data_IF_045951137619
#
_entry.id   IF_045951137619
#
_cell.length_a   1.000
_cell.length_b   1.000
_cell.length_c   1.000
_cell.angle_alpha   90.00
_cell.angle_beta   90.00
_cell.angle_gamma   90.00
#
_symmetry.space_group_name_H-M   'P 1'
#
loop_
_entity.id
_entity.type
_entity.pdbx_description
1 polymer ?
#
# COMPACT_ATOMS: atom_id res chain seq x y z
N UNK A 1 12.18 -5.11 -16.80
CA UNK A 1 10.53 -4.52 -16.99
C UNK A 1 10.22 -2.91 -16.70
N UNK A 2 9.41 -2.18 -18.11
CA UNK A 2 8.83 -1.14 -17.92
C UNK A 2 7.79 -0.79 -17.33
N UNK A 3 7.91 0.40 -16.24
CA UNK A 3 6.29 0.31 -15.54
C UNK A 3 6.06 2.30 -16.09
N UNK A 4 4.72 2.44 -15.57
CA UNK A 4 4.36 3.36 -15.83
C UNK A 4 4.60 4.91 -14.67
N UNK A 5 4.36 5.72 -15.48
CA UNK A 5 4.97 6.94 -14.28
C UNK A 5 4.24 6.77 -12.98
N UNK A 6 2.87 6.18 -12.60
CA UNK A 6 2.22 6.42 -11.28
C UNK A 6 2.82 5.19 -10.75
N UNK A 7 3.41 4.15 -11.11
CA UNK A 7 3.79 2.60 -10.32
C UNK A 7 5.38 3.33 -9.78
N UNK A 8 5.76 4.55 -10.32
CA UNK A 8 7.51 4.88 -10.25
C UNK A 8 6.93 5.96 -9.42
N UNK A 9 6.12 6.72 -9.07
CA UNK A 9 5.86 7.20 -8.36
C UNK A 9 5.20 6.97 -7.16
N UNK A 10 5.19 5.62 -7.03
CA UNK A 10 4.99 5.03 -5.46
C UNK A 10 6.28 4.00 -5.27
N UNK A 11 6.84 3.45 -6.10
CA UNK A 11 8.38 3.39 -5.94
C UNK A 11 9.50 4.40 -5.18
N UNK A 12 9.16 5.48 -5.77
CA UNK A 12 10.00 6.55 -5.29
C UNK A 12 9.65 7.04 -3.85
N UNK A 13 8.25 7.14 -3.63
CA UNK A 13 7.90 7.05 -1.82
C UNK A 13 8.21 6.19 -1.00
N UNK A 14 8.25 5.25 -1.76
CA UNK A 14 9.02 3.50 -1.17
C UNK A 14 10.58 3.76 -0.65
N UNK A 15 11.35 3.85 -1.62
CA UNK A 15 12.93 4.06 -1.88
C UNK A 15 13.29 5.32 -0.89
N UNK A 16 11.93 6.28 -0.80
CA UNK A 16 12.54 7.68 0.01
C UNK A 16 12.09 7.71 1.35
N UNK A 17 11.11 6.34 1.48
CA UNK A 17 10.47 6.10 3.20
C UNK A 17 9.79 6.93 3.52
N UNK A 18 9.40 8.10 2.99
CA UNK A 18 8.47 9.24 3.34
C UNK A 18 8.15 9.02 4.40
N UNK A 19 7.47 9.39 5.77
CA UNK A 19 7.26 9.10 6.82
C UNK A 19 6.38 7.95 7.27
N UNK A 20 7.67 7.19 7.44
CA UNK A 20 8.26 5.62 7.30
C UNK A 20 9.48 5.35 8.54
N UNK A 21 9.63 4.60 9.51
CA UNK A 21 10.87 4.56 10.03
C UNK A 21 12.19 4.35 8.74
N UNK A 22 11.89 3.96 7.87
CA UNK A 22 12.79 3.67 6.63
C UNK A 22 13.35 4.66 5.98
N UNK A 23 13.03 5.81 5.92
CA UNK A 23 13.87 7.61 5.45
C UNK A 23 15.25 6.95 4.82
N UNK A 24 15.63 7.56 4.42
CA UNK A 24 16.46 7.40 2.94
C UNK A 24 16.86 9.24 3.31
N UNK A 25 18.07 9.73 3.82
CA UNK A 25 18.66 10.48 3.71
C UNK A 25 18.95 11.21 2.12
N UNK A 26 19.31 12.46 1.58
CA UNK A 26 20.04 12.51 0.25
C UNK A 26 21.47 11.64 0.68
N UNK A 27 22.10 11.54 0.97
CA UNK A 27 23.86 11.08 1.50
C UNK A 27 23.04 9.58 1.22
N UNK A 28 22.24 8.46 1.62
CA UNK A 28 21.42 7.51 1.63
C UNK A 28 20.97 6.93 0.38
N UNK A 29 20.04 8.05 -0.30
CA UNK A 29 19.86 7.79 -1.85
C UNK A 29 20.71 7.63 -2.41
N UNK A 30 22.21 8.38 -2.33
CA UNK A 30 23.42 8.54 -3.41
C UNK A 30 23.75 7.09 -3.36
N UNK A 31 24.08 7.12 -1.85
CA UNK A 31 24.91 5.75 -1.94
C UNK A 31 23.67 4.28 -2.61
N UNK A 32 22.70 4.43 -1.65
CA UNK A 32 21.37 3.58 -2.83
C UNK A 32 21.61 3.60 -4.39
N UNK A 33 21.65 4.52 -5.44
CA UNK A 33 21.47 4.67 -6.56
C UNK A 33 23.37 4.59 -6.89
N UNK A 34 24.16 4.36 -6.74
CA UNK A 34 25.27 4.27 -6.72
C UNK A 34 25.85 2.66 -6.71
N UNK A 35 25.05 1.78 -6.24
CA UNK A 35 24.98 -0.07 -5.94
C UNK A 35 24.02 0.24 -7.31
N UNK A 36 23.04 0.56 -8.24
CA UNK A 36 22.68 0.34 -9.73
C UNK A 36 23.96 1.05 -10.96
N UNK A 37 25.08 1.51 -10.17
CA UNK A 37 25.99 1.84 -11.63
C UNK A 37 25.77 3.43 -11.76
N UNK A 38 25.29 4.28 -11.06
CA UNK A 38 25.46 5.90 -10.99
C UNK A 38 26.80 6.00 -10.22
N UNK A 39 27.12 7.51 -10.25
CA UNK A 39 28.51 7.63 -9.65
C UNK A 39 27.78 9.13 -9.17
N UNK A 40 27.40 9.12 -8.19
CA UNK A 40 27.04 10.55 -7.65
C UNK A 40 27.24 10.95 -6.51
N UNK A 41 27.27 12.38 -5.92
CA UNK A 41 27.97 12.99 -5.24
C UNK A 41 27.11 13.89 -4.38
N UNK A 42 26.54 13.28 -2.82
CA UNK A 42 26.37 14.70 -2.25
C UNK A 42 26.91 15.72 -1.79
N UNK A 43 26.18 16.95 -2.00
CA UNK A 43 26.55 18.17 -1.94
C UNK A 43 25.85 19.28 -2.30
N UNK A 44 26.70 20.34 -2.53
CA UNK A 44 26.13 21.64 -2.76
C UNK A 44 25.18 21.73 -4.09
N UNK A 45 23.97 21.81 -4.08
CA UNK A 45 23.03 22.11 -5.44
C UNK A 45 22.89 20.83 -5.40
N UNK A 46 22.43 19.90 -4.89
CA UNK A 46 22.00 18.49 -4.30
C UNK A 46 19.90 19.04 -4.80
N UNK A 47 19.59 18.02 -5.69
CA UNK A 47 18.14 18.53 -5.96
C UNK A 47 16.98 18.08 -4.54
N UNK A 48 15.67 18.18 -4.84
CA UNK A 48 15.61 17.66 -3.69
C UNK A 48 15.70 16.43 -3.89
N UNK A 49 14.76 15.47 -2.70
CA UNK A 49 15.36 13.80 -2.74
C UNK A 49 14.30 13.22 -3.79
N UNK A 50 12.75 13.88 -3.56
CA UNK A 50 12.26 13.75 -4.77
C UNK A 50 12.39 13.75 -6.05
N UNK A 51 13.01 14.69 -6.47
CA UNK A 51 13.44 14.97 -7.68
C UNK A 51 14.83 14.13 -7.92
N UNK A 52 15.83 13.95 -7.30
CA UNK A 52 16.64 13.04 -7.27
C UNK A 52 16.04 11.08 -7.31
N UNK A 53 15.38 11.11 -6.97
CA UNK A 53 14.93 9.73 -6.91
C UNK A 53 14.07 9.65 -8.25
N UNK A 54 13.27 10.43 -8.61
CA UNK A 54 12.26 10.54 -9.73
C UNK A 54 13.82 10.28 -10.95
N UNK A 55 14.63 11.29 -11.37
CA UNK A 55 15.34 10.84 -12.19
C UNK A 55 15.90 10.14 -12.67
N UNK A 56 16.54 9.33 -11.28
CA UNK A 56 16.98 7.91 -11.00
C UNK A 56 16.29 6.74 -11.88
N UNK A 57 15.22 6.85 -11.18
CA UNK A 57 14.27 5.86 -11.72
C UNK A 57 13.70 5.97 -13.06
N UNK A 58 13.24 7.27 -13.56
CA UNK A 58 13.15 7.09 -15.26
C UNK A 58 14.67 6.58 -16.06
N UNK A 59 15.69 7.10 -15.43
CA UNK A 59 16.92 6.50 -16.44
C UNK A 59 16.92 5.01 -16.08
N UNK A 60 16.77 4.22 -15.48
CA UNK A 60 16.60 2.69 -15.00
C UNK A 60 15.38 1.83 -15.92
N UNK A 61 14.22 2.84 -15.90
CA UNK A 61 13.18 2.32 -16.31
C UNK A 61 12.93 1.44 -17.81
N UNK A 62 12.91 0.61 -17.68
CA UNK A 62 13.01 -0.60 -19.13
C UNK A 62 14.21 -1.36 -18.80
N UNK A 63 15.14 -0.94 -18.01
CA UNK A 63 16.77 -1.60 -17.77
C UNK A 63 16.55 -2.40 -16.60
N UNK A 64 17.81 -3.35 -16.92
CA UNK A 64 17.66 -4.35 -15.46
C UNK A 64 18.11 -4.40 -14.17
N UNK A 65 18.65 -2.57 -14.16
CA UNK A 65 18.85 -1.97 -13.22
C UNK A 65 17.34 -1.55 -11.67
N UNK A 66 16.66 -1.51 -12.87
CA UNK A 66 15.24 -1.29 -12.06
C UNK A 66 14.95 -2.49 -11.52
N UNK A 67 14.72 -3.97 -11.93
CA UNK A 67 15.18 -5.05 -11.22
C UNK A 67 15.85 -5.16 -10.18
N UNK A 68 17.12 -5.12 -10.45
CA UNK A 68 17.55 -4.92 -9.12
C UNK A 68 17.63 -4.13 -8.24
N UNK A 69 17.10 -2.23 -8.76
CA UNK A 69 16.63 -1.57 -7.51
C UNK A 69 15.48 -2.00 -6.86
N UNK A 70 14.48 -2.54 -7.79
CA UNK A 70 13.10 -3.20 -6.79
C UNK A 70 13.49 -4.35 -5.78
N UNK A 71 14.54 -5.11 -6.14
CA UNK A 71 15.20 -6.27 -5.05
C UNK A 71 15.31 -5.40 -3.62
N UNK A 72 17.01 -4.39 -4.40
CA UNK A 72 17.37 -4.13 -3.26
C UNK A 72 16.16 -2.91 -2.49
N UNK A 73 14.85 -2.20 -3.09
CA UNK A 73 14.05 -1.29 -2.05
C UNK A 73 13.33 -2.63 -1.26
N UNK A 74 12.85 -3.72 -1.59
CA UNK A 74 12.44 -4.78 -0.80
C UNK A 74 13.22 -5.92 -0.09
N UNK A 75 14.62 -5.58 0.30
CA UNK A 75 15.67 -6.10 0.58
C UNK A 75 14.82 -6.69 1.94
N UNK A 76 14.94 -8.01 2.14
CA UNK A 76 14.33 -8.42 3.26
C UNK A 76 15.22 -8.22 4.87
N UNK A 77 16.31 -8.46 4.40
CA UNK A 77 17.51 -8.10 5.72
C UNK A 77 17.38 -6.71 6.15
N UNK A 78 16.62 -5.89 5.69
CA UNK A 78 16.77 -4.02 6.05
C UNK A 78 15.20 -4.28 6.75
N UNK A 79 14.42 -5.21 6.51
CA UNK A 79 13.08 -5.57 7.55
C UNK A 79 13.19 -6.77 8.32
N UNK A 80 14.53 -7.19 9.32
CA UNK A 80 14.83 -7.91 9.87
C UNK A 80 13.92 -7.47 11.47
N UNK A 81 12.54 -8.33 11.62
CA UNK A 81 11.92 -7.77 12.84
C UNK A 81 10.69 -6.96 12.07
N UNK A 82 10.63 -6.59 11.17
CA UNK A 82 9.46 -5.95 10.65
C UNK A 82 8.81 -7.09 9.24
N UNK A 83 8.55 -7.72 9.12
CA UNK A 83 8.40 -8.70 7.83
C UNK A 83 6.81 -8.01 7.73
N UNK A 84 6.14 -7.70 8.33
CA UNK A 84 4.68 -7.64 8.34
C UNK A 84 4.40 -5.82 7.58
N UNK A 85 5.67 -5.28 8.09
CA UNK A 85 5.65 -3.85 6.96
C UNK A 85 6.33 -4.27 5.92
N UNK A 86 7.42 -4.75 5.64
CA UNK A 86 7.76 -5.10 4.38
C UNK A 86 6.60 -5.94 3.52
N UNK A 87 5.29 -6.70 4.14
CA UNK A 87 4.18 -7.34 3.14
C UNK A 87 3.48 -6.70 2.73
N UNK A 88 3.59 -5.51 3.51
CA UNK A 88 1.95 -4.09 3.68
C UNK A 88 2.92 -3.71 2.28
N UNK A 89 4.13 -3.14 2.35
CA UNK A 89 4.93 -2.10 1.16
C UNK A 89 4.58 -3.44 0.03
N UNK A 90 5.06 -4.53 -0.19
CA UNK A 90 4.99 -5.15 -1.18
C UNK A 90 3.83 -5.04 -2.03
N UNK A 91 2.55 -5.55 -1.07
CA UNK A 91 1.44 -5.11 -1.50
C UNK A 91 0.33 -3.95 -1.77
N UNK A 92 1.11 -2.66 -1.27
CA UNK A 92 0.75 -1.32 -1.62
C UNK A 92 1.83 -1.26 -3.62
N UNK A 93 2.20 -1.62 -3.63
CA UNK A 93 3.16 -1.48 -4.86
C UNK A 93 2.75 -1.92 -5.68
N UNK A 94 2.12 -3.68 -5.45
CA UNK A 94 1.84 -4.23 -6.49
C UNK A 94 0.52 -4.02 -6.63
N UNK A 95 -0.46 -2.92 -6.12
CA UNK A 95 -1.92 -2.60 -6.73
C UNK A 95 -1.54 -1.95 -7.90
N UNK A 96 -0.22 -1.04 -7.78
CA UNK A 96 -0.40 -0.13 -9.42
C UNK A 96 0.71 -0.89 -10.24
N UNK A 97 1.32 -2.06 -9.80
CA UNK A 97 2.44 -2.87 -10.37
C UNK A 97 1.74 -3.93 -11.57
N UNK A 98 0.45 -4.18 -11.22
CA UNK A 98 0.01 -5.25 -12.06
C UNK A 98 -1.04 -4.10 -12.65
N UNK A 99 -1.52 -3.07 -13.47
CA UNK A 99 -1.68 -2.36 -14.15
C UNK A 99 -0.71 -2.44 -15.34
N UNK A 100 0.75 -2.40 -14.91
CA UNK A 100 2.15 -2.81 -15.88
C UNK A 100 2.38 -4.16 -16.59
N UNK A 101 1.20 -5.05 -15.52
CA UNK A 101 1.38 -6.44 -15.83
C UNK A 101 2.71 -7.25 -14.95
N UNK A 102 2.87 -6.50 -14.06
CA UNK A 102 3.85 -7.21 -12.83
C UNK A 102 3.35 -7.53 -11.70
N UNK A 103 3.91 -8.56 -10.86
CA UNK A 103 4.50 -8.09 -9.46
C UNK A 103 5.40 -8.83 -9.05
N UNK A 104 5.31 -8.19 -7.82
CA UNK A 104 6.82 -8.62 -6.74
C UNK A 104 5.98 -9.75 -5.94
N UNK A 105 6.89 -10.69 -6.24
CA UNK A 105 6.58 -11.94 -5.14
C UNK A 105 7.78 -11.84 -3.55
N UNK A 106 7.39 -11.90 -2.88
CA UNK A 106 8.44 -12.54 -1.69
C UNK A 106 8.18 -13.88 -1.37
N UNK A 107 9.40 -14.86 -1.65
CA UNK A 107 9.71 -16.33 -0.65
C UNK A 107 10.56 -16.08 0.34
N UNK A 108 9.75 -16.51 1.15
CA UNK A 108 10.95 -16.09 1.93
C UNK A 108 12.06 -14.90 2.55
N UNK A 109 13.63 -15.30 2.04
CA UNK A 109 14.10 -13.91 1.81
C UNK A 109 14.65 -13.71 0.16
N UNK A 110 13.54 -14.16 -0.73
CA UNK A 110 13.74 -14.40 -2.07
C UNK A 110 12.72 -13.37 -2.69
N UNK A 111 13.36 -11.76 -3.07
CA UNK A 111 12.10 -11.15 -3.99
C UNK A 111 12.71 -11.49 -5.08
N UNK A 112 11.50 -11.92 -5.83
CA UNK A 112 11.08 -12.25 -7.64
C UNK A 112 10.01 -11.65 -8.05
N UNK A 113 10.08 -11.33 -9.48
CA UNK A 113 8.91 -10.93 -10.32
C UNK A 113 7.91 -11.71 -11.06
N UNK A 114 6.75 -11.89 -11.26
CA UNK A 114 5.95 -12.83 -12.00
C UNK A 114 5.11 -11.59 -12.67
N UNK A 115 5.10 -12.22 -14.33
CA UNK A 115 4.10 -11.43 -15.37
C UNK A 115 3.40 -11.61 -15.00
N UNK A 116 2.28 -10.98 -15.30
CA UNK A 116 0.28 -10.92 -15.10
C UNK A 116 -0.14 -10.79 -16.15
N UNK A 117 -0.85 -12.34 -16.63
CA UNK A 117 -1.10 -12.66 -17.49
C UNK A 117 -2.98 -11.45 -17.67
N UNK A 118 -3.53 -11.17 -16.86
CA UNK A 118 -5.00 -10.76 -16.62
C UNK A 118 -4.52 -9.78 -15.20
N UNK A 119 -5.26 -8.46 -15.02
CA UNK A 119 -5.00 -7.60 -13.92
C UNK A 119 -6.22 -7.91 -12.86
N UNK A 120 -5.21 -8.30 -11.88
CA UNK A 120 -6.26 -8.73 -10.61
C UNK A 120 -6.30 -8.17 -9.79
N UNK A 121 -7.40 -6.99 -9.40
CA UNK A 121 -7.39 -5.84 -8.60
C UNK A 121 -8.06 -6.81 -7.22
N UNK A 122 -7.67 -7.09 -6.55
CA UNK A 122 -7.99 -7.53 -5.18
C UNK A 122 -8.68 -6.35 -4.71
N UNK A 123 -9.86 -7.27 -4.26
CA UNK A 123 -11.62 -6.83 -4.06
C UNK A 123 -11.65 -6.87 -2.51
N UNK A 124 -10.29 -6.60 -2.13
CA UNK A 124 -10.25 -7.23 -0.08
C UNK A 124 -10.16 -5.73 0.69
N UNK A 125 -10.74 -4.42 -0.02
CA UNK A 125 -11.03 -3.17 0.69
C UNK A 125 -12.57 -2.84 0.77
N UNK A 126 -13.10 -3.77 -0.40
CA UNK A 126 -14.53 -3.36 -0.24
C UNK A 126 -15.68 -4.11 0.08
N UNK A 127 -14.99 -5.21 0.15
CA UNK A 127 -15.93 -6.45 1.37
C UNK A 127 -15.78 -6.17 2.44
N UNK A 128 -14.53 -5.64 3.07
CA UNK A 128 -14.85 -5.56 4.55
C UNK A 128 -15.83 -4.26 5.11
N UNK A 129 -15.37 -3.20 3.67
CA UNK A 129 -16.47 -2.15 4.11
C UNK A 129 -18.38 -2.27 3.90
N UNK A 130 -18.43 -3.34 2.85
CA UNK A 130 -19.58 -3.45 2.65
C UNK A 130 -20.35 -4.99 4.29
N UNK A 131 -19.35 -5.41 4.34
CA UNK A 131 -19.73 -6.19 5.57
C UNK A 131 -19.94 -5.31 6.77
N UNK A 132 -19.54 -4.01 7.05
CA UNK A 132 -19.33 -3.60 7.99
C UNK A 132 -20.61 -2.65 7.74
N UNK A 133 -20.92 -2.17 7.04
CA UNK A 133 -22.47 -1.14 6.23
C UNK A 133 -23.40 -2.40 6.25
N UNK A 134 -23.41 -3.71 6.43
CA UNK A 134 -24.57 -4.58 6.56
C UNK A 134 -24.94 -4.74 7.84
N UNK A 135 -23.71 -4.60 8.85
CA UNK A 135 -23.86 -4.99 10.03
C UNK A 135 -24.35 -4.13 10.56
N UNK A 136 -23.98 -2.92 10.30
CA UNK A 136 -24.54 -1.46 10.93
C UNK A 136 -25.89 -1.39 10.80
N UNK A 137 -25.79 -1.52 9.31
CA UNK A 137 -27.59 -1.56 8.89
C UNK A 137 -29.04 -2.31 9.63
N UNK A 138 -28.23 -3.75 10.14
CA UNK A 138 -29.20 -4.78 10.85
C UNK A 138 -29.19 -4.05 12.13
N UNK A 139 -27.68 -4.05 13.00
CA UNK A 139 -27.87 -3.58 14.17
C UNK A 139 -29.38 -2.41 14.20
N UNK A 140 -29.00 -1.33 13.35
CA UNK A 140 -29.54 -0.38 13.71
C UNK A 140 -31.88 -0.40 13.15
N UNK A 141 -31.41 -1.67 12.03
CA UNK A 141 -33.05 -1.87 11.92
C UNK A 141 -33.63 -2.78 13.51
N UNK A 142 -32.80 -3.25 13.98
CA UNK A 142 -33.32 -4.31 15.14
C UNK A 142 -33.68 -3.65 16.10
N UNK A 143 -32.51 -2.07 16.50
CA UNK A 143 -33.02 -1.61 17.89
C UNK A 143 -34.02 -0.73 17.40
N UNK A 144 -34.50 -0.10 16.31
CA UNK A 144 -35.65 0.59 15.59
C UNK A 144 -36.77 -0.82 15.73
N UNK A 145 -36.99 -1.74 15.43
CA UNK A 145 -37.92 -2.72 15.23
C UNK A 145 -38.23 -2.67 16.70
N UNK A 146 -36.98 -3.26 18.09
CA UNK A 146 -37.09 -3.21 19.38
C UNK A 146 -37.80 -1.97 19.96
N UNK A 147 -37.26 -0.47 19.68
CA UNK A 147 -38.38 0.65 20.05
C UNK A 147 -39.89 0.50 19.53
N UNK A 148 -39.92 0.03 18.29
CA UNK A 148 -41.44 0.02 18.05
C UNK A 148 -42.39 -0.90 19.11
N UNK A 149 -41.74 -2.03 18.97
CA UNK A 149 -42.65 -3.36 19.53
C UNK A 149 -42.81 -2.67 21.30
N UNK A 150 -41.70 -1.85 22.11
CA UNK A 150 -41.99 -1.47 23.16
C UNK A 150 -42.90 -0.19 23.54
N UNK A 151 -43.26 0.75 22.21
CA UNK A 151 -44.25 1.68 21.92
C UNK A 151 -45.32 1.55 22.18
N UNK A 152 -45.46 0.27 21.43
CA UNK A 152 -46.76 -0.79 21.08
C UNK A 152 -47.15 -1.33 22.30
N UNK A 153 -46.71 -1.51 23.37
CA UNK A 153 -46.72 -2.68 24.43
C UNK A 153 -46.84 -1.93 25.57
N UNK A 154 -46.44 0.08 25.62
CA UNK A 154 -47.06 1.09 26.36
C UNK A 154 -48.31 1.36 26.21
N UNK A 155 -48.62 1.34 24.92
CA UNK A 155 -50.16 1.91 24.38
C UNK A 155 -51.11 0.83 24.63
N UNK A 156 -50.89 0.15 24.53
CA UNK A 156 -51.49 -0.90 25.56
C UNK A 156 -51.90 -0.96 27.33
N UNK A 157 -50.65 -0.58 27.48
CA UNK A 157 -50.46 -1.07 29.65
C UNK A 157 -51.40 0.49 29.43
N UNK A 158 -51.56 1.48 28.65
CA UNK A 158 -52.35 2.96 29.26
C UNK A 158 -53.86 2.47 28.90
N UNK A 159 -54.44 1.54 27.86
CA UNK A 159 -55.49 1.38 27.54
C UNK A 159 -56.31 0.61 29.01
N UNK A 160 -54.92 -0.32 29.39
CA UNK A 160 -56.19 -1.13 30.21
C UNK A 160 -56.33 -0.41 31.52
N UNK A 161 -55.64 0.87 31.91
CA UNK A 161 -55.39 1.75 33.15
C UNK A 161 -56.77 2.94 33.16
N UNK A 162 -57.42 2.63 32.48
CA UNK A 162 -58.65 3.92 32.06
C UNK A 162 -60.19 3.62 31.68
N UNK A 163 -60.38 1.84 32.40
CA UNK A 163 -61.60 1.59 32.64
C UNK A 163 -61.69 1.23 33.82
#
# INVERSE_FOLDING_TARGET
MLLSKKTLEILRSIINGDGTDHYRSGPKLVSFFNQLGFNDAYGQGFPSRWAYTDDRLQRINGTPELDKCIKMTFAVIDFVGEIDTLDQLIAQFNQYMAFDKWQVIRDNEIISFKRLDKIVISKSQRESSEIQEEDFLKQTFDVNVGKLQLDANISDIVKYRLC
#
